data_IF_450928206970
#
_entry.id   IF_450928206970
#
_cell.length_a   1.000
_cell.length_b   1.000
_cell.length_c   1.000
_cell.angle_alpha   90.00
_cell.angle_beta   90.00
_cell.angle_gamma   90.00
#
_symmetry.space_group_name_H-M   'P 1'
#
loop_
_entity.id
_entity.type
_entity.pdbx_description
1 polymer ?
#
# COMPACT_ATOMS: atom_id res chain seq x y z
N UNK A 1 7.76 -30.67 -5.29
CA UNK A 1 6.93 -30.94 -4.56
C UNK A 1 6.03 -30.48 -3.51
N UNK A 2 5.20 -31.14 -3.11
CA UNK A 2 4.05 -29.98 -2.12
C UNK A 2 3.98 -29.67 -1.03
N UNK A 3 5.31 -30.51 0.09
CA UNK A 3 4.94 -30.76 0.79
C UNK A 3 6.46 -30.75 1.61
N UNK A 4 7.17 -30.37 2.55
CA UNK A 4 8.51 -30.03 2.77
C UNK A 4 9.26 -31.78 3.56
N UNK A 5 7.72 -32.93 4.00
CA UNK A 5 8.11 -33.62 4.70
C UNK A 5 8.80 -34.69 3.31
N UNK A 6 8.08 -34.80 2.05
CA UNK A 6 8.36 -35.30 1.14
C UNK A 6 9.68 -34.94 0.62
N UNK A 7 9.66 -33.71 0.17
CA UNK A 7 10.88 -32.50 0.15
C UNK A 7 12.33 -33.76 0.56
N UNK A 8 12.28 -33.59 1.86
CA UNK A 8 13.50 -33.91 2.80
C UNK A 8 13.60 -35.31 2.39
N UNK A 9 12.49 -36.68 2.54
CA UNK A 9 12.37 -37.79 2.50
C UNK A 9 13.05 -38.08 1.27
N UNK A 10 12.43 -37.35 0.23
CA UNK A 10 12.69 -38.05 -1.27
C UNK A 10 14.12 -37.56 -1.35
N UNK A 11 15.06 -36.42 -1.26
CA UNK A 11 16.28 -36.17 -0.99
C UNK A 11 17.36 -37.38 -0.64
N UNK A 12 16.36 -37.52 0.56
CA UNK A 12 16.85 -38.87 1.39
C UNK A 12 17.35 -39.72 0.84
N UNK A 13 15.96 -40.55 0.41
CA UNK A 13 16.01 -41.64 -0.45
C UNK A 13 16.41 -41.95 -1.67
N UNK A 14 16.87 -40.79 -2.32
CA UNK A 14 17.31 -40.85 -4.01
C UNK A 14 18.76 -39.94 -3.78
N UNK A 15 19.08 -39.68 -2.84
CA UNK A 15 20.57 -38.96 -2.64
C UNK A 15 21.24 -39.86 -3.21
N UNK A 16 21.59 -41.25 -2.47
CA UNK A 16 22.44 -41.96 -2.88
C UNK A 16 22.74 -42.36 -3.70
N UNK A 17 21.39 -42.73 -4.61
CA UNK A 17 21.42 -43.03 -5.92
C UNK A 17 22.37 -42.05 -7.25
N UNK A 18 21.89 -40.72 -6.73
CA UNK A 18 22.14 -39.40 -7.84
C UNK A 18 24.00 -38.96 -7.60
N UNK A 19 24.26 -39.62 -5.74
CA UNK A 19 25.79 -39.40 -5.70
C UNK A 19 26.83 -40.42 -6.32
N UNK A 20 25.75 -41.83 -6.25
CA UNK A 20 26.59 -43.02 -7.09
C UNK A 20 27.11 -42.75 -8.56
N UNK A 21 25.89 -41.37 -9.00
CA UNK A 21 26.33 -41.27 -10.43
C UNK A 21 27.55 -39.61 -10.32
N UNK A 22 28.05 -39.81 -9.23
CA UNK A 22 28.56 -38.36 -9.42
C UNK A 22 28.15 -37.02 -8.99
N UNK A 23 27.04 -37.01 -8.74
CA UNK A 23 25.85 -35.79 -8.60
C UNK A 23 26.19 -34.95 -7.07
N UNK A 24 26.04 -34.21 -6.84
CA UNK A 24 25.60 -33.47 -5.44
C UNK A 24 23.88 -33.44 -5.57
N UNK A 25 23.67 -33.80 -4.20
CA UNK A 25 22.03 -33.48 -4.23
C UNK A 25 21.88 -32.66 -2.63
N UNK A 26 20.82 -31.75 -2.43
CA UNK A 26 20.61 -30.89 -1.19
C UNK A 26 18.85 -30.74 -1.42
N UNK A 27 18.43 -30.38 -0.15
CA UNK A 27 17.13 -30.01 -0.63
C UNK A 27 17.23 -28.69 0.75
N UNK A 28 16.34 -27.97 -0.06
CA UNK A 28 16.13 -26.40 0.68
C UNK A 28 15.64 -26.35 1.82
N UNK A 29 14.64 -27.19 2.04
CA UNK A 29 13.41 -27.26 3.39
C UNK A 29 14.37 -27.60 4.58
N UNK A 30 15.63 -27.79 3.92
CA UNK A 30 16.87 -28.71 5.14
C UNK A 30 17.12 -27.16 5.85
N UNK A 31 17.32 -26.32 5.35
CA UNK A 31 18.36 -24.82 5.41
C UNK A 31 17.46 -23.63 5.90
N UNK A 32 17.44 -23.15 7.00
CA UNK A 32 17.26 -21.81 6.77
C UNK A 32 17.25 -20.43 5.78
N UNK A 33 16.17 -19.48 5.54
CA UNK A 33 16.10 -18.90 4.80
C UNK A 33 17.36 -18.03 4.87
N UNK A 34 17.66 -17.22 3.53
CA UNK A 34 19.08 -16.80 3.39
C UNK A 34 20.38 -17.21 4.23
N UNK A 35 20.76 -18.26 3.93
CA UNK A 35 22.02 -18.99 4.87
C UNK A 35 22.73 -19.30 4.11
N UNK A 36 24.21 -19.61 3.82
CA UNK A 36 24.90 -20.71 3.54
C UNK A 36 24.60 -21.73 3.03
N UNK A 37 24.20 -22.27 3.87
CA UNK A 37 23.69 -23.77 3.79
C UNK A 37 23.01 -23.75 2.65
N UNK A 38 21.91 -23.19 2.59
CA UNK A 38 20.63 -22.85 1.49
C UNK A 38 20.97 -22.48 0.01
N UNK A 39 22.13 -21.46 0.07
CA UNK A 39 22.96 -20.97 -1.04
C UNK A 39 24.20 -22.25 -1.75
N UNK A 40 24.51 -23.38 -0.32
CA UNK A 40 25.57 -24.12 -1.07
C UNK A 40 24.00 -25.36 -1.57
N UNK A 41 22.96 -25.69 -1.06
CA UNK A 41 22.11 -26.26 -2.15
C UNK A 41 21.55 -26.24 -3.14
N UNK A 42 20.76 -24.71 -3.08
CA UNK A 42 21.06 -24.44 -4.87
C UNK A 42 22.34 -24.52 -5.62
N UNK A 43 23.29 -25.25 -5.14
CA UNK A 43 24.49 -24.98 -6.03
C UNK A 43 25.00 -26.45 -6.39
N UNK A 44 24.02 -27.31 -5.98
CA UNK A 44 23.99 -28.54 -5.98
C UNK A 44 23.71 -28.86 -7.29
N UNK A 45 23.91 -30.38 -7.93
CA UNK A 45 23.69 -30.96 -9.28
C UNK A 45 21.73 -30.76 -9.53
N UNK A 46 21.18 -31.59 -8.28
CA UNK A 46 20.14 -31.58 -7.81
C UNK A 46 19.77 -31.21 -6.96
N UNK A 47 18.74 -30.15 -6.56
CA UNK A 47 17.74 -29.28 -5.69
C UNK A 47 16.59 -29.74 -4.97
N UNK A 48 16.33 -30.45 -4.21
CA UNK A 48 14.78 -30.79 -3.41
C UNK A 48 14.59 -29.36 -2.78
N UNK A 49 12.66 -29.21 -2.93
CA UNK A 49 12.47 -28.51 -1.93
C UNK A 49 11.06 -28.43 -2.61
N UNK A 50 10.22 -28.13 -1.63
CA UNK A 50 8.69 -27.15 -1.81
C UNK A 50 8.41 -26.00 -2.96
N UNK A 51 7.33 -26.09 -3.69
CA UNK A 51 7.19 -24.65 -4.64
C UNK A 51 7.06 -23.85 -3.85
N UNK A 52 6.20 -23.27 -2.50
CA UNK A 52 6.63 -22.20 -2.17
C UNK A 52 7.59 -22.12 -1.24
N UNK A 53 8.68 -23.04 -1.18
CA UNK A 53 10.30 -22.11 -0.69
C UNK A 53 10.79 -21.61 -1.64
N UNK A 54 10.66 -22.32 -3.10
CA UNK A 54 11.44 -22.07 -4.67
C UNK A 54 10.84 -20.72 -4.74
N UNK A 55 9.92 -20.38 -4.49
CA UNK A 55 9.15 -18.66 -4.71
C UNK A 55 9.29 -17.78 -3.75
N UNK A 56 9.27 -18.43 -2.74
CA UNK A 56 9.78 -17.42 -1.71
C UNK A 56 11.03 -16.74 -1.24
N UNK A 57 12.13 -17.82 -1.77
CA UNK A 57 13.47 -18.01 -2.36
C UNK A 57 13.88 -16.44 -3.79
N UNK A 58 13.12 -16.72 -5.09
CA UNK A 58 12.99 -15.75 -5.79
C UNK A 58 12.18 -14.41 -5.04
N UNK A 59 11.50 -14.38 -4.67
CA UNK A 59 10.91 -13.10 -4.18
C UNK A 59 11.98 -12.38 -3.14
N UNK A 60 12.84 -13.29 -1.96
CA UNK A 60 13.93 -12.79 -1.33
C UNK A 60 14.63 -12.18 -2.43
N UNK A 61 15.32 -12.97 -2.77
CA UNK A 61 16.27 -13.02 -4.36
C UNK A 61 15.97 -10.77 -4.67
N UNK A 62 14.65 -11.15 -5.11
CA UNK A 62 14.46 -9.68 -5.53
C UNK A 62 14.46 -8.60 -4.77
N UNK A 63 14.08 -8.91 -3.80
CA UNK A 63 14.25 -7.69 -2.51
C UNK A 63 15.87 -7.84 -2.15
N UNK A 64 17.00 -8.23 -2.53
CA UNK A 64 18.08 -8.33 -2.24
C UNK A 64 18.87 -6.68 -2.31
N UNK A 65 19.95 -6.32 -1.88
CA UNK A 65 20.35 -5.26 -2.02
C UNK A 65 21.76 -5.35 -2.98
N UNK A 66 22.02 -6.63 -2.40
CA UNK A 66 23.33 -7.02 -3.00
C UNK A 66 23.37 -8.74 -3.94
N UNK A 67 24.56 -8.44 -4.60
CA UNK A 67 24.65 -10.04 -5.50
C UNK A 67 24.86 -10.99 -4.03
N UNK A 68 25.85 -10.90 -3.51
CA UNK A 68 25.84 -11.57 -2.46
C UNK A 68 25.24 -12.74 -1.17
N UNK A 69 23.95 -11.71 -1.41
CA UNK A 69 22.65 -11.96 -0.73
C UNK A 69 21.36 -12.89 -1.56
N UNK A 70 22.03 -12.82 -3.19
CA UNK A 70 21.05 -14.08 -3.55
C UNK A 70 21.54 -15.33 -3.56
N UNK A 71 20.25 -16.24 -3.17
CA UNK A 71 20.78 -17.67 -2.99
C UNK A 71 20.34 -18.66 -4.13
N UNK A 72 19.30 -18.38 -4.93
CA UNK A 72 19.10 -19.12 -6.21
C UNK A 72 20.24 -18.34 -7.47
N UNK A 73 20.66 -19.46 -8.57
CA UNK A 73 21.53 -19.53 -9.54
C UNK A 73 20.66 -19.93 -10.65
N UNK A 74 20.97 -19.94 -11.48
CA UNK A 74 20.57 -19.91 -13.00
C UNK A 74 19.93 -21.66 -13.04
N UNK A 75 18.47 -22.29 -13.09
CA UNK A 75 18.49 -23.25 -13.19
C UNK A 75 18.24 -23.69 -14.38
N UNK A 76 18.33 -24.84 -14.83
CA UNK A 76 18.30 -26.11 -16.35
C UNK A 76 17.47 -26.56 -16.08
N UNK A 77 16.70 -27.11 -15.20
CA UNK A 77 15.43 -27.66 -15.64
C UNK A 77 14.93 -28.19 -14.04
N UNK A 78 13.46 -28.60 -14.28
CA UNK A 78 13.13 -28.47 -13.39
C UNK A 78 11.77 -29.55 -13.55
N UNK A 79 11.33 -30.79 -12.43
CA UNK A 79 10.24 -31.46 -12.17
C UNK A 79 9.11 -30.71 -11.66
N UNK A 80 8.33 -30.49 -11.62
CA UNK A 80 7.26 -30.11 -10.34
C UNK A 80 6.03 -31.39 -10.96
N UNK A 81 6.47 -32.17 -9.41
CA UNK A 81 5.14 -33.07 -8.83
C UNK A 81 4.39 -32.11 -8.53
N UNK A 82 3.08 -33.37 -8.59
CA UNK A 82 1.59 -32.89 -8.33
C UNK A 82 1.31 -31.33 -8.80
N UNK A 83 1.84 -31.34 -10.46
CA UNK A 83 1.60 -30.17 -10.92
C UNK A 83 -0.17 -29.58 -11.32
N UNK A 84 -0.78 -30.06 -10.98
CA UNK A 84 -2.54 -29.85 -11.02
C UNK A 84 -2.52 -29.44 -9.62
N UNK A 85 -1.96 -29.65 -8.33
CA UNK A 85 -2.10 -29.07 -6.93
C UNK A 85 -1.41 -27.46 -6.97
N UNK A 86 0.09 -27.82 -8.17
CA UNK A 86 0.72 -26.16 -7.78
C UNK A 86 0.33 -25.21 -9.44
N UNK A 87 0.20 -26.07 -10.10
CA UNK A 87 0.04 -24.80 -11.34
C UNK A 87 -1.48 -24.83 -11.41
N UNK A 88 -2.64 -25.62 -10.95
CA UNK A 88 -3.62 -25.37 -11.03
C UNK A 88 -4.42 -24.68 -9.76
N UNK A 89 -4.69 -25.58 -8.76
CA UNK A 89 -5.67 -25.56 -7.73
C UNK A 89 -4.78 -24.23 -6.79
N UNK A 90 -3.46 -24.08 -6.47
CA UNK A 90 -2.86 -22.77 -5.80
C UNK A 90 -2.44 -21.69 -6.96
N UNK A 91 -2.30 -21.62 -7.96
CA UNK A 91 -2.19 -21.02 -9.11
C UNK A 91 -2.06 -19.36 -9.07
N UNK A 92 -3.37 -19.54 -7.84
CA UNK A 92 -3.75 -18.05 -7.62
C UNK A 92 -3.77 -17.67 -6.56
N UNK A 93 -2.82 -18.45 -5.82
CA UNK A 93 -2.94 -17.64 -3.85
C UNK A 93 -1.01 -17.66 -3.98
N UNK A 94 -1.86 -15.90 -3.95
CA UNK A 94 -0.36 -15.18 -3.74
C UNK A 94 0.89 -16.15 -2.98
N UNK A 95 2.02 -15.67 -3.21
CA UNK A 95 3.12 -15.92 -1.77
C UNK A 95 3.20 -14.40 -1.83
N UNK A 96 2.86 -14.17 -0.35
CA UNK A 96 3.34 -12.75 0.27
C UNK A 96 4.52 -13.23 1.32
N UNK A 97 5.22 -12.63 1.71
CA UNK A 97 6.36 -12.35 2.47
C UNK A 97 5.83 -11.20 3.31
N UNK A 98 5.55 -11.39 4.72
CA UNK A 98 5.13 -10.50 5.66
C UNK A 98 6.30 -10.71 7.04
N UNK A 99 7.05 -9.79 6.93
CA UNK A 99 7.80 -9.79 8.55
C UNK A 99 7.17 -8.54 9.29
N UNK A 100 7.40 -9.17 10.29
CA UNK A 100 7.08 -7.92 12.05
C UNK A 100 8.00 -6.57 11.28
N UNK A 101 7.06 -5.63 11.22
CA UNK A 101 7.92 -4.56 10.45
C UNK A 101 8.30 -3.85 12.20
N UNK A 102 9.55 -4.02 12.31
CA UNK A 102 10.16 -3.70 13.72
C UNK A 102 9.63 -2.73 13.77
N UNK A 103 9.48 -3.21 15.52
CA UNK A 103 8.89 -2.07 16.20
C UNK A 103 9.59 -0.60 16.46
N UNK A 104 9.95 0.12 15.63
CA UNK A 104 10.00 1.32 15.32
C UNK A 104 8.98 2.42 15.87
N UNK A 105 9.18 2.61 17.23
CA UNK A 105 8.35 3.72 17.73
C UNK A 105 6.86 4.22 17.92
N UNK A 106 6.14 2.57 17.55
CA UNK A 106 4.86 2.51 17.42
C UNK A 106 4.01 3.32 18.02
N UNK A 107 4.18 3.86 19.13
CA UNK A 107 3.48 5.02 19.53
C UNK A 107 2.87 6.21 19.11
N UNK A 108 3.17 5.88 17.79
CA UNK A 108 2.40 7.39 16.92
C UNK A 108 1.00 6.93 16.49
N UNK A 109 0.60 5.88 16.61
CA UNK A 109 -0.66 5.40 16.29
C UNK A 109 -1.91 5.84 17.30
N UNK A 110 -1.44 5.80 18.70
CA UNK A 110 -1.70 6.16 19.60
C UNK A 110 -2.21 7.73 19.88
N UNK A 111 -1.06 8.51 19.63
CA UNK A 111 -1.28 9.96 19.50
C UNK A 111 -1.63 10.85 18.60
N UNK A 112 -1.82 10.50 17.55
CA UNK A 112 -2.47 10.50 16.36
C UNK A 112 -4.19 10.02 16.13
N UNK A 113 -4.31 8.91 17.19
CA UNK A 113 -5.91 9.08 17.25
C UNK A 113 -6.68 10.04 17.40
N UNK A 114 -6.74 10.41 18.46
CA UNK A 114 -7.55 11.64 19.06
C UNK A 114 -7.74 12.94 17.48
N UNK A 115 -6.70 12.78 16.79
CA UNK A 115 -7.02 13.90 15.71
C UNK A 115 -7.04 13.34 14.68
N UNK A 116 -7.43 12.18 13.96
CA UNK A 116 -8.22 11.35 13.42
C UNK A 116 -9.64 11.24 13.82
N UNK A 117 -9.91 10.74 14.78
CA UNK A 117 -11.23 10.74 15.53
C UNK A 117 -11.90 11.83 15.33
N UNK A 118 -11.22 13.44 15.40
CA UNK A 118 -11.61 14.76 15.11
C UNK A 118 -12.20 14.74 13.84
N UNK A 119 -11.39 14.67 12.97
CA UNK A 119 -11.03 14.72 11.25
C UNK A 119 -12.96 13.42 10.99
N UNK A 120 -12.68 12.25 11.39
CA UNK A 120 -14.04 11.48 10.81
C UNK A 120 -15.17 12.29 11.70
N UNK A 121 -15.34 12.64 12.83
CA UNK A 121 -16.31 13.00 13.45
C UNK A 121 -16.79 14.29 13.15
N UNK A 122 -15.97 15.64 12.31
CA UNK A 122 -16.36 16.38 11.24
C UNK A 122 -16.60 16.02 10.09
N UNK A 123 -15.98 15.04 9.61
CA UNK A 123 -16.39 14.67 8.30
C UNK A 123 -17.62 13.94 8.17
N UNK A 124 -18.17 12.89 9.11
CA UNK A 124 -19.22 12.53 9.19
C UNK A 124 -20.26 13.84 9.69
N UNK A 125 -20.14 14.79 10.21
CA UNK A 125 -20.96 15.69 10.34
C UNK A 125 -21.81 16.36 9.05
N UNK A 126 -20.07 16.81 8.29
CA UNK A 126 -20.52 17.30 7.64
C UNK A 126 -20.98 16.53 5.46
N UNK A 127 -20.87 15.39 5.98
CA UNK A 127 -21.44 14.48 4.65
C UNK A 127 -22.88 14.27 5.14
N UNK A 128 -23.57 14.23 6.73
CA UNK A 128 -25.02 13.93 6.92
C UNK A 128 -25.64 15.61 6.16
N UNK A 129 -25.15 16.37 7.04
CA UNK A 129 -25.52 17.61 6.04
C UNK A 129 -25.81 17.77 4.55
N UNK A 130 -24.51 17.34 3.55
CA UNK A 130 -24.25 17.46 2.44
C UNK A 130 -25.65 16.25 1.55
N UNK A 131 -25.38 15.15 2.20
CA UNK A 131 -26.69 14.15 2.02
C UNK A 131 -28.02 14.93 2.29
N UNK A 132 -28.30 15.61 3.24
CA UNK A 132 -29.73 15.90 3.41
C UNK A 132 -30.00 17.14 2.47
N UNK A 133 -29.37 18.22 2.59
CA UNK A 133 -29.12 19.08 1.50
C UNK A 133 -29.58 18.40 0.31
N UNK A 134 -28.84 17.50 -0.78
CA UNK A 134 -29.00 16.63 -1.57
C UNK A 134 -30.26 16.11 -2.04
N UNK A 135 -30.63 15.31 -0.85
CA UNK A 135 -32.64 15.46 -1.07
C UNK A 135 -33.19 15.68 -1.35
N UNK A 136 -33.29 17.16 -0.38
CA UNK A 136 -33.93 18.53 -0.33
C UNK A 136 -33.76 19.11 -2.07
N UNK A 137 -32.89 19.27 -2.56
CA UNK A 137 -32.66 19.79 -3.75
C UNK A 137 -33.20 18.63 -5.08
N UNK A 138 -32.81 17.65 -4.69
CA UNK A 138 -33.00 16.36 -5.83
C UNK A 138 -35.03 16.25 -5.89
N UNK A 139 -35.76 16.26 -4.50
CA UNK A 139 -37.22 15.92 -4.12
C UNK A 139 -37.69 17.28 -4.84
N UNK A 140 -37.07 18.65 -4.67
CA UNK A 140 -37.06 19.84 -5.80
C UNK A 140 -36.93 19.93 -7.08
N UNK A 141 -36.53 19.00 -7.74
CA UNK A 141 -35.94 19.19 -9.42
C UNK A 141 -34.98 19.38 -9.65
N UNK A 142 -34.35 19.61 -8.50
CA UNK A 142 -33.26 20.09 -9.13
C UNK A 142 -31.90 19.28 -8.52
N UNK A 143 -32.00 18.42 -10.19
CA UNK A 143 -30.76 17.13 -10.16
C UNK A 143 -29.83 17.52 -10.10
N UNK A 144 -29.28 18.33 -10.62
CA UNK A 144 -27.68 19.21 -11.31
C UNK A 144 -26.92 19.36 -9.60
N UNK A 145 -27.85 20.69 -9.16
CA UNK A 145 -26.90 20.52 -7.75
C UNK A 145 -27.07 19.89 -6.64
N UNK A 146 -28.40 19.13 -6.54
CA UNK A 146 -28.29 17.50 -5.69
C UNK A 146 -27.84 16.45 -6.24
N UNK A 147 -27.38 16.32 -7.45
CA UNK A 147 -26.35 15.53 -7.66
C UNK A 147 -25.20 15.52 -7.22
N UNK A 148 -24.72 17.25 -7.56
CA UNK A 148 -22.87 17.10 -7.08
C UNK A 148 -22.54 16.90 -5.37
N UNK A 149 -23.79 17.57 -4.29
CA UNK A 149 -23.57 17.16 -3.46
C UNK A 149 -23.32 15.68 -2.85
N UNK A 150 -24.36 15.13 -3.62
CA UNK A 150 -24.51 13.57 -3.30
C UNK A 150 -23.20 13.21 -3.76
N UNK A 151 -22.68 13.64 -4.96
CA UNK A 151 -21.52 12.87 -5.34
C UNK A 151 -20.23 13.55 -4.39
N UNK A 152 -20.35 14.71 -3.60
CA UNK A 152 -19.48 14.77 -2.76
C UNK A 152 -19.38 14.21 -1.09
N UNK A 153 -20.62 14.26 -0.94
CA UNK A 153 -21.39 12.93 0.25
C UNK A 153 -20.65 11.56 -0.17
N UNK A 154 -20.68 11.49 -1.08
CA UNK A 154 -20.01 9.84 -1.36
C UNK A 154 -18.46 9.96 -1.83
N UNK A 155 -17.66 10.76 -2.23
CA UNK A 155 -16.35 11.04 -2.03
C UNK A 155 -15.78 11.09 -0.45
N UNK A 156 -16.35 11.78 0.16
CA UNK A 156 -16.20 11.95 1.71
C UNK A 156 -16.72 10.90 2.22
N UNK A 157 -17.60 10.08 2.30
CA UNK A 157 -17.94 8.65 3.24
C UNK A 157 -18.92 7.81 2.56
N UNK A 158 -17.62 7.02 1.38
CA UNK A 158 -18.82 5.89 0.72
C UNK A 158 -20.04 5.06 2.02
N UNK A 159 -19.25 4.24 2.58
CA UNK A 159 -19.45 3.13 3.21
C UNK A 159 -20.75 4.07 4.53
N UNK A 160 -21.39 5.37 4.14
CA UNK A 160 -22.14 5.72 5.20
C UNK A 160 -23.72 5.11 4.99
N UNK A 161 -24.39 5.17 6.27
CA UNK A 161 -25.17 3.73 6.09
C UNK A 161 -26.52 4.46 5.38
N UNK A 162 -26.98 5.91 6.04
CA UNK A 162 -27.68 6.76 5.30
C UNK A 162 -27.94 6.73 3.65
N UNK A 163 -26.21 6.74 3.15
CA UNK A 163 -25.39 7.45 2.05
C UNK A 163 -26.09 6.16 1.08
N UNK A 164 -25.37 5.05 1.55
CA UNK A 164 -26.27 3.78 0.65
C UNK A 164 -27.71 3.28 0.65
N UNK A 165 -28.58 3.70 1.96
CA UNK A 165 -29.79 3.30 1.59
C UNK A 165 -30.47 4.07 0.62
N UNK A 166 -30.02 5.61 0.87
CA UNK A 166 -30.35 6.94 -0.56
C UNK A 166 -30.09 6.49 -1.93
N UNK A 167 -28.97 5.81 -2.15
CA UNK A 167 -28.47 5.46 -3.24
C UNK A 167 -29.17 3.90 -3.80
N UNK A 168 -30.06 3.39 -2.90
CA UNK A 168 -30.43 2.49 -3.21
C UNK A 168 -32.07 2.78 -3.77
N UNK A 169 -32.61 3.54 -3.55
CA UNK A 169 -33.48 4.50 -4.03
C UNK A 169 -33.43 4.87 -5.68
N UNK A 170 -34.60 4.49 -6.58
CA UNK A 170 -34.81 4.33 -8.10
C UNK A 170 -34.23 5.39 -8.61
N UNK A 171 -32.88 5.33 -9.44
CA UNK A 171 -32.88 6.42 -10.07
C UNK A 171 -30.91 7.04 -9.50
N UNK A 172 -31.25 6.96 -7.95
CA UNK A 172 -30.10 7.69 -7.47
C UNK A 172 -29.11 7.62 -7.76
N UNK A 173 -28.47 6.04 -8.37
CA UNK A 173 -26.98 5.37 -8.82
C UNK A 173 -26.51 5.47 -9.83
N UNK A 174 -27.47 5.99 -10.50
CA UNK A 174 -27.69 6.27 -11.96
C UNK A 174 -26.95 8.13 -11.95
N UNK A 175 -27.69 8.72 -11.37
CA UNK A 175 -27.45 10.26 -10.93
C UNK A 175 -26.07 10.24 -10.31
N UNK A 176 -25.48 9.55 -9.32
CA UNK A 176 -24.59 9.26 -8.74
C UNK A 176 -23.50 9.62 -9.90
N UNK A 177 -23.85 8.63 -11.05
CA UNK A 177 -22.59 8.02 -12.22
C UNK A 177 -22.79 8.89 -13.18
N UNK A 178 -23.35 9.77 -13.43
CA UNK A 178 -23.64 10.53 -14.47
C UNK A 178 -23.15 11.80 -13.78
N UNK A 179 -22.59 11.97 -12.99
CA UNK A 179 -21.95 13.59 -11.69
C UNK A 179 -20.83 13.17 -11.80
N UNK A 180 -20.52 11.94 -11.82
CA UNK A 180 -19.21 11.11 -11.52
C UNK A 180 -17.80 11.38 -12.71
N UNK A 181 -18.76 10.53 -14.06
CA UNK A 181 -18.53 10.56 -15.60
C UNK A 181 -17.87 12.23 -15.76
N UNK A 182 -18.80 12.92 -15.10
CA UNK A 182 -18.58 14.46 -16.00
C UNK A 182 -17.25 14.98 -15.05
N UNK A 183 -17.14 14.88 -13.41
CA UNK A 183 -15.89 15.60 -13.35
C UNK A 183 -14.38 13.94 -12.88
N UNK A 184 -14.69 13.28 -13.64
CA UNK A 184 -13.35 12.58 -14.56
C UNK A 184 -12.99 13.20 -15.41
N UNK A 185 -13.71 13.46 -16.19
CA UNK A 185 -13.43 14.01 -17.58
C UNK A 185 -12.16 15.05 -17.66
N UNK A 186 -11.45 15.01 -18.12
CA UNK A 186 -10.53 16.20 -18.56
C UNK A 186 -9.50 16.02 -17.68
N UNK A 187 -8.96 14.59 -17.48
CA UNK A 187 -8.05 14.34 -16.15
C UNK A 187 -8.78 15.05 -15.22
N UNK A 188 -9.73 14.72 -14.81
CA UNK A 188 -10.50 15.39 -12.67
C UNK A 188 -10.22 16.82 -13.13
N UNK A 189 -9.71 17.47 -13.75
CA UNK A 189 -9.55 18.99 -13.58
C UNK A 189 -9.92 19.91 -13.04
N UNK A 190 -11.59 19.33 -12.54
CA UNK A 190 -12.91 19.79 -11.73
C UNK A 190 -12.76 18.91 -10.34
N UNK A 191 -12.12 18.38 -10.66
CA UNK A 191 -12.23 17.09 -9.03
C UNK A 191 -12.48 17.79 -8.00
N UNK A 192 -11.21 19.14 -7.21
CA UNK A 192 -11.38 19.96 -6.42
C UNK A 192 -12.09 20.79 -6.09
N UNK A 193 -13.06 21.12 -7.16
CA UNK A 193 -14.60 21.54 -6.32
C UNK A 193 -15.80 20.40 -5.16
N UNK A 194 -15.24 19.58 -5.80
CA UNK A 194 -15.90 18.29 -5.45
C UNK A 194 -15.02 18.42 -3.62
N UNK A 195 -14.03 17.95 -3.96
CA UNK A 195 -12.74 17.27 -2.76
C UNK A 195 -12.58 18.68 -1.84
N UNK A 196 -12.55 19.83 -1.97
CA UNK A 196 -11.74 20.73 -1.70
C UNK A 196 -12.73 21.11 -0.04
N UNK A 197 -13.79 20.93 -0.51
CA UNK A 197 -15.28 21.23 1.28
C UNK A 197 -14.72 20.11 1.76
N UNK A 198 -14.59 18.87 1.61
CA UNK A 198 -14.18 17.66 2.27
C UNK A 198 -13.06 17.78 3.52
N UNK A 199 -12.68 17.22 4.32
CA UNK A 199 -11.32 16.92 4.97
C UNK A 199 -10.76 15.99 4.83
N UNK A 200 -11.09 14.97 4.20
CA UNK A 200 -10.56 14.26 3.57
C UNK A 200 -11.56 13.14 2.61
N UNK A 201 -10.84 12.62 1.52
CA UNK A 201 -11.27 11.94 0.03
C UNK A 201 -11.34 10.52 0.41
N UNK A 202 -12.18 10.07 -0.32
CA UNK A 202 -12.10 8.24 -0.32
C UNK A 202 -12.05 7.66 -1.27
N UNK A 203 -11.10 7.14 -1.91
CA UNK A 203 -11.04 6.48 -3.04
C UNK A 203 -10.85 4.69 -3.18
N UNK A 204 -12.30 3.97 -3.10
CA UNK A 204 -12.74 2.93 -2.80
C UNK A 204 -12.14 1.87 -4.23
N UNK A 205 -11.99 2.45 -5.06
CA UNK A 205 -11.05 1.67 -6.01
C UNK A 205 -9.31 1.52 -5.73
N UNK A 206 -8.66 2.71 -5.36
CA UNK A 206 -6.73 2.74 -5.05
C UNK A 206 -7.41 2.23 -3.46
N UNK A 207 -8.09 1.72 -2.77
CA UNK A 207 -8.15 1.64 -1.56
C UNK A 207 -6.83 2.64 -0.51
N UNK A 208 -7.51 4.35 -1.00
CA UNK A 208 -6.59 5.64 -0.09
C UNK A 208 -7.52 6.25 0.38
N UNK A 209 -7.11 6.82 1.26
CA UNK A 209 -7.43 7.80 1.85
C UNK A 209 -6.60 9.01 1.61
N UNK A 210 -7.29 10.12 1.43
CA UNK A 210 -5.86 11.59 0.80
C UNK A 210 -6.83 12.78 1.99
N UNK A 211 -5.68 13.39 2.70
CA UNK A 211 -6.48 14.49 3.32
C UNK A 211 -6.15 15.79 2.90
N UNK A 212 -7.10 15.92 2.71
CA UNK A 212 -7.62 17.86 2.48
C UNK A 212 -6.62 18.95 2.98
N UNK A 213 -6.60 20.05 2.04
CA UNK A 213 -5.91 21.05 2.96
C UNK A 213 -7.07 21.72 4.32
N UNK A 214 -7.95 21.23 3.78
CA UNK A 214 -9.33 21.55 5.39
C UNK A 214 -9.06 20.62 6.01
N UNK A 215 -8.94 19.29 6.07
CA UNK A 215 -8.43 19.01 6.99
C UNK A 215 -7.40 18.53 7.64
N UNK A 216 -6.19 19.28 6.89
CA UNK A 216 -4.80 19.75 7.23
C UNK A 216 -5.00 20.62 8.37
N UNK A 217 -6.14 21.85 8.24
CA UNK A 217 -5.45 22.78 9.38
C UNK A 217 -6.86 22.43 9.60
N UNK A 218 -7.63 21.50 9.86
CA UNK A 218 -8.23 21.18 11.28
C UNK A 218 -7.46 20.67 11.93
N UNK A 219 -6.85 19.74 12.13
CA UNK A 219 -5.52 18.83 12.83
C UNK A 219 -4.58 19.69 13.03
N UNK A 220 -3.70 20.79 12.69
CA UNK A 220 -3.04 21.79 12.93
C UNK A 220 -3.63 23.24 14.05
N UNK A 221 -4.81 22.87 13.91
CA UNK A 221 -4.99 24.43 14.27
C UNK A 221 -4.86 24.43 15.83
N UNK A 222 -4.64 23.30 15.79
CA UNK A 222 -4.23 22.89 17.79
C UNK A 222 -2.94 22.97 17.80
N UNK A 223 -2.09 22.44 16.92
CA UNK A 223 -0.70 22.16 16.92
C UNK A 223 0.48 23.69 16.71
N UNK A 224 1.22 23.94 17.52
CA UNK A 224 2.06 25.00 17.42
C UNK A 224 2.54 25.15 15.84
N UNK A 225 2.65 24.26 15.01
CA UNK A 225 3.17 24.23 13.65
C UNK A 225 2.49 23.88 13.04
N UNK A 226 1.98 25.08 12.05
CA UNK A 226 1.72 25.05 11.17
C UNK A 226 1.72 24.11 9.87
N UNK A 227 2.65 23.48 9.63
CA UNK A 227 3.49 23.05 8.30
C UNK A 227 3.57 21.39 8.85
N UNK A 228 3.48 21.09 10.25
CA UNK A 228 3.62 20.13 10.37
C UNK A 228 3.01 18.69 9.93
N UNK A 229 1.85 18.40 9.28
CA UNK A 229 1.17 17.58 8.07
C UNK A 229 1.60 18.39 7.00
N UNK A 230 2.49 19.20 6.25
CA UNK A 230 2.37 19.74 4.74
C UNK A 230 3.70 19.03 4.53
N UNK A 231 3.38 18.31 3.70
CA UNK A 231 5.18 18.04 2.40
C UNK A 231 5.47 18.97 1.86
N UNK A 232 6.87 19.34 2.25
CA UNK A 232 7.55 20.59 1.89
C UNK A 232 7.99 19.54 0.01
N UNK A 233 7.69 20.16 -0.61
CA UNK A 233 8.88 20.44 -2.16
C UNK A 233 9.82 20.58 -2.35
N UNK A 234 10.30 18.73 -2.37
CA UNK A 234 12.08 18.61 -2.44
C UNK A 234 12.22 18.97 -3.53
N UNK A 235 11.51 18.93 -4.68
CA UNK A 235 12.23 19.12 -6.09
C UNK A 235 13.01 20.58 -5.67
N UNK A 236 12.04 21.75 -5.78
CA UNK A 236 12.16 23.65 -5.42
C UNK A 236 13.27 23.13 -4.56
N UNK A 237 12.96 22.92 -3.36
CA UNK A 237 14.32 23.02 -1.97
C UNK A 237 15.49 22.51 -2.52
N UNK A 238 15.83 21.40 -3.21
CA UNK A 238 16.76 21.03 -3.47
C UNK A 238 17.33 21.85 -4.80
N UNK A 239 16.75 22.22 -5.51
CA UNK A 239 16.86 23.10 -6.65
C UNK A 239 17.25 24.59 -6.33
N UNK A 240 16.68 25.14 -4.94
CA UNK A 240 17.19 26.40 -4.54
C UNK A 240 18.56 25.75 -3.73
N UNK A 241 18.68 25.06 -2.78
CA UNK A 241 20.12 24.25 -2.54
C UNK A 241 20.98 24.44 -3.66
N UNK A 242 21.26 23.99 -4.69
CA UNK A 242 21.90 23.78 -5.89
C UNK A 242 22.50 25.30 -6.24
N UNK A 243 21.33 26.18 -6.55
CA UNK A 243 21.87 27.38 -6.94
C UNK A 243 22.06 28.44 -5.98
N UNK A 244 22.25 28.05 -4.76
CA UNK A 244 23.07 28.59 -3.93
C UNK A 244 24.37 28.65 -4.00
N UNK A 245 24.96 29.77 -3.28
CA UNK A 245 26.88 29.73 -3.30
C UNK A 245 27.97 29.30 -2.61
N UNK A 246 26.85 28.31 -1.83
CA UNK A 246 27.14 26.94 -0.63
C UNK A 246 28.56 26.02 -1.33
N UNK A 247 29.36 25.53 -0.61
CA UNK A 247 30.32 24.69 -0.69
C UNK A 247 29.57 23.34 -1.12
N UNK A 248 30.91 22.27 -1.86
CA UNK A 248 29.69 21.07 -2.60
C UNK A 248 29.13 20.21 -0.78
N UNK A 249 30.29 20.42 0.33
CA UNK A 249 30.13 20.03 1.29
C UNK A 249 28.42 20.45 1.90
N UNK A 250 28.48 21.37 2.20
CA UNK A 250 26.86 22.44 2.66
C UNK A 250 26.52 22.30 1.95
N UNK A 251 25.96 22.12 0.39
CA UNK A 251 24.99 21.46 -0.04
C UNK A 251 24.56 20.21 -0.03
N UNK A 252 25.42 19.35 0.08
CA UNK A 252 24.98 17.71 0.51
C UNK A 252 24.70 17.88 1.99
N UNK A 253 25.00 18.70 2.85
CA UNK A 253 24.30 18.24 4.71
C UNK A 253 22.82 19.40 4.00
N UNK A 254 22.92 19.86 3.60
CA UNK A 254 21.48 20.45 2.93
C UNK A 254 20.47 19.67 2.68
N UNK A 255 20.62 18.92 2.01
CA UNK A 255 19.95 18.17 0.95
C UNK A 255 19.46 16.99 1.90
N UNK A 256 20.62 16.51 2.62
CA UNK A 256 20.32 15.39 3.54
C UNK A 256 19.39 16.00 4.70
N UNK A 257 19.66 17.29 5.17
CA UNK A 257 18.20 17.76 5.96
C UNK A 257 16.98 17.70 5.22
N UNK A 258 16.94 17.96 4.42
CA UNK A 258 15.54 18.63 3.43
C UNK A 258 14.82 17.18 3.26
N UNK A 259 15.42 16.11 3.03
CA UNK A 259 15.50 14.68 2.46
C UNK A 259 14.89 14.18 4.17
N UNK A 260 15.37 13.97 4.72
CA UNK A 260 15.09 13.74 6.65
C UNK A 260 14.06 14.42 6.86
N UNK A 261 13.29 15.72 6.66
CA UNK A 261 12.04 16.41 6.95
C UNK A 261 11.48 15.98 6.17
N UNK A 262 11.01 15.74 5.00
CA UNK A 262 10.24 15.04 4.08
C UNK A 262 9.87 13.61 4.69
N UNK A 263 11.07 12.73 4.83
CA UNK A 263 10.68 11.46 5.22
C UNK A 263 9.88 11.45 6.81
N UNK A 264 10.18 12.19 7.68
CA UNK A 264 9.70 12.37 8.75
C UNK A 264 8.21 13.12 8.65
N UNK A 265 8.05 13.73 7.60
CA UNK A 265 6.65 14.34 7.55
C UNK A 265 5.67 13.25 6.72
N UNK A 266 6.03 12.73 5.60
CA UNK A 266 5.70 11.75 4.79
C UNK A 266 5.36 10.30 5.59
N UNK A 267 6.14 10.23 6.32
CA UNK A 267 5.49 9.01 7.46
C UNK A 267 4.33 9.51 8.40
N UNK A 268 4.11 10.55 8.95
CA UNK A 268 3.23 10.97 9.73
C UNK A 268 2.28 11.37 8.68
N UNK A 269 2.25 11.90 7.87
CA UNK A 269 0.55 11.73 6.80
C UNK A 269 0.31 10.38 6.78
N UNK A 270 1.35 9.76 6.62
CA UNK A 270 0.70 8.31 5.98
C UNK A 270 0.58 7.33 7.02
N UNK A 271 0.81 7.71 8.21
CA UNK A 271 0.37 7.43 9.45
C UNK A 271 -1.21 7.34 9.79
N UNK A 272 -1.35 8.72 9.82
CA UNK A 272 -2.84 9.68 9.79
C UNK A 272 -3.21 8.85 8.95
N UNK A 273 -3.13 8.92 7.71
CA UNK A 273 -3.55 8.13 6.40
C UNK A 273 -4.30 6.68 6.83
N UNK A 274 -3.36 5.85 6.88
CA UNK A 274 -3.70 4.61 7.54
C UNK A 274 -4.85 4.23 8.89
N UNK A 275 -4.61 5.63 9.51
CA UNK A 275 -5.63 5.46 10.96
C UNK A 275 -7.08 5.75 10.43
N UNK A 276 -6.96 6.78 9.47
CA UNK A 276 -8.29 7.29 8.29
C UNK A 276 -8.75 5.90 7.73
N UNK A 277 -8.18 5.12 7.21
CA UNK A 277 -8.70 3.58 6.53
C UNK A 277 -9.01 2.91 7.81
N UNK A 278 -9.02 2.90 8.46
CA UNK A 278 -9.74 1.86 10.08
C UNK A 278 -11.02 2.74 10.48
N UNK A 279 -11.34 3.77 10.63
CA UNK A 279 -12.41 4.30 10.90
C UNK A 279 -13.31 4.06 9.86
#
# INVERSE_FOLDING_TARGET
>A
TVNDYLSKRDSEWMGPLYMFHGLSVDCIDKHQPNSDARKKAYACNITFGTNNEFGFDYLRDNMATSMNDLVQKKHHFAIVDEVDSVLIDDARTPLIISGPVPKGEDQQFMEYKPLVERLYNAQKTLVNQLLNEAKKLIADGNEKDGGVLLFRAYKGYPKYKPLIKFLSEPGMKQLLQKVENYYIQDNEREMPFITDELYFVINEKQHSVDMTDKGRDLITGKLQDSNFFVLPDVGAAVAEVQKSGLSAEEKQVKKDEILADFALKSERVHTVNQLLKAY
#
